data_IF_244309379632
#
_entry.id   IF_244309379632
#
_cell.length_a   1.000
_cell.length_b   1.000
_cell.length_c   1.000
_cell.angle_alpha   90.00
_cell.angle_beta   90.00
_cell.angle_gamma   90.00
#
_symmetry.space_group_name_H-M   'P 1'
#
loop_
_entity.id
_entity.type
_entity.pdbx_description
1 polymer ?
#
# COMPACT_ATOMS: atom_id res chain seq x y z
N UNK A 1 -9.94 -7.12 -2.34
CA UNK A 1 -9.44 -6.31 -1.46
C UNK A 1 -8.21 -5.48 -2.31
N UNK A 2 -8.52 -4.18 -2.33
CA UNK A 2 -7.21 -3.26 -3.17
C UNK A 2 -6.70 -2.58 -1.85
N UNK A 3 -5.24 -2.40 -2.50
CA UNK A 3 -4.47 -1.03 -2.02
C UNK A 3 -4.17 -0.52 -2.77
N UNK A 4 -3.56 0.94 -2.46
CA UNK A 4 -3.80 2.13 -3.00
C UNK A 4 -2.17 2.66 -2.49
N UNK A 5 -1.36 2.66 -3.34
CA UNK A 5 0.13 3.23 -3.07
C UNK A 5 -0.30 5.32 -3.76
N UNK A 6 -0.43 5.62 -2.81
CA UNK A 6 -0.58 7.07 -2.53
C UNK A 6 1.26 7.88 -2.30
N UNK A 7 1.43 8.76 -3.37
CA UNK A 7 2.24 10.33 -3.18
C UNK A 7 1.66 11.20 -4.07
N UNK A 8 2.80 12.38 -3.57
CA UNK A 8 2.42 13.39 -3.91
C UNK A 8 1.71 14.06 -5.10
N UNK A 9 2.37 13.06 -5.85
CA UNK A 9 2.31 14.01 -7.60
C UNK A 9 1.20 12.60 -7.98
N UNK A 10 1.09 11.58 -8.06
CA UNK A 10 0.65 9.87 -8.21
C UNK A 10 1.39 9.64 -9.02
N UNK A 11 2.71 10.06 -9.47
CA UNK A 11 3.54 9.06 -10.53
C UNK A 11 5.04 8.89 -9.69
N UNK A 12 5.80 8.12 -10.21
CA UNK A 12 7.27 8.21 -9.84
C UNK A 12 6.93 7.24 -8.52
N UNK A 13 7.53 7.65 -7.46
CA UNK A 13 7.74 6.55 -6.36
C UNK A 13 6.46 5.47 -5.92
N UNK A 14 5.30 6.26 -6.00
CA UNK A 14 4.19 5.59 -5.97
C UNK A 14 3.40 4.15 -6.96
N UNK A 15 4.34 4.64 -7.88
CA UNK A 15 4.09 3.62 -9.07
C UNK A 15 5.25 2.45 -9.06
N UNK A 16 6.26 3.01 -8.30
CA UNK A 16 7.35 1.88 -7.66
C UNK A 16 7.12 1.13 -6.56
N UNK A 17 6.25 1.73 -6.05
CA UNK A 17 5.55 0.73 -4.55
C UNK A 17 4.57 -0.01 -4.94
N UNK A 18 3.60 0.44 -5.99
CA UNK A 18 3.04 -0.40 -6.97
C UNK A 18 3.85 -1.34 -7.42
N UNK A 19 4.64 -1.28 -8.31
CA UNK A 19 5.19 -2.59 -8.80
C UNK A 19 5.92 -3.54 -7.85
N UNK A 20 6.21 -3.57 -6.84
CA UNK A 20 7.05 -3.71 -5.36
C UNK A 20 6.07 -4.46 -4.73
N UNK A 21 4.95 -4.07 -4.62
CA UNK A 21 3.82 -4.60 -3.81
C UNK A 21 3.39 -6.09 -5.01
N UNK A 22 3.50 -5.61 -5.75
CA UNK A 22 2.15 -6.63 -7.51
C UNK A 22 3.76 -7.76 -7.32
N UNK A 23 4.66 -7.19 -6.94
CA UNK A 23 5.95 -8.62 -7.30
C UNK A 23 5.66 -9.44 -5.73
N UNK A 24 6.09 -8.66 -4.82
CA UNK A 24 5.71 -9.60 -3.92
C UNK A 24 4.74 -10.00 -3.47
N UNK A 25 3.46 -10.01 -3.47
CA UNK A 25 2.33 -10.72 -3.75
C UNK A 25 2.56 -11.44 -4.98
N UNK A 26 3.10 -11.72 -5.85
CA UNK A 26 3.66 -12.48 -6.59
C UNK A 26 4.41 -14.01 -6.31
N UNK A 27 5.19 -13.58 -5.66
CA UNK A 27 6.53 -14.24 -5.12
C UNK A 27 6.48 -15.20 -4.07
N UNK A 28 5.23 -14.38 -3.09
CA UNK A 28 4.68 -15.01 -2.28
C UNK A 28 3.88 -15.98 -2.52
N UNK A 29 3.22 -16.18 -3.67
CA UNK A 29 2.07 -16.90 -3.77
C UNK A 29 0.31 -16.91 -3.83
N UNK A 30 0.68 -15.62 -3.45
CA UNK A 30 -0.97 -14.86 -2.89
C UNK A 30 -2.00 -15.30 -4.27
N UNK A 31 -2.74 -16.04 -3.92
CA UNK A 31 -3.81 -16.52 -5.05
C UNK A 31 -5.08 -15.49 -4.71
N UNK A 32 -5.10 -14.89 -3.78
CA UNK A 32 -6.46 -14.55 -3.41
C UNK A 32 -6.57 -13.01 -4.38
N UNK A 33 -7.54 -12.63 -5.08
CA UNK A 33 -7.23 -11.42 -6.01
C UNK A 33 -7.17 -9.99 -4.96
N UNK A 34 -6.20 -9.66 -5.40
CA UNK A 34 -5.55 -8.09 -4.43
C UNK A 34 -5.41 -7.58 -5.67
N UNK A 35 -6.06 -6.27 -5.74
CA UNK A 35 -5.38 -5.01 -6.88
C UNK A 35 -4.60 -4.03 -5.80
N UNK A 36 -3.36 -3.91 -6.94
CA UNK A 36 -2.84 -2.53 -6.19
C UNK A 36 -2.53 -1.78 -7.35
N UNK A 37 -3.12 -0.17 -6.99
CA UNK A 37 -2.88 0.72 -7.74
C UNK A 37 -2.50 2.08 -6.90
N UNK A 38 -1.96 2.95 -7.62
CA UNK A 38 -1.19 4.06 -7.27
C UNK A 38 -2.17 5.47 -7.65
N UNK A 39 -2.21 6.76 -6.83
CA UNK A 39 -2.76 7.97 -7.31
C UNK A 39 -2.22 8.91 -6.22
N UNK A 40 -2.32 10.18 -6.59
CA UNK A 40 -2.05 11.71 -5.73
C UNK A 40 -3.27 11.41 -4.98
N UNK A 41 -1.81 11.99 -3.54
CA UNK A 41 -2.61 12.26 -2.41
C UNK A 41 -3.97 13.38 -2.61
N UNK A 42 -3.93 14.27 -3.29
CA UNK A 42 -5.27 15.07 -3.54
C UNK A 42 -6.68 14.56 -4.39
N UNK A 43 -6.35 13.14 -5.05
CA UNK A 43 -7.26 12.61 -5.11
C UNK A 43 -7.96 11.16 -4.68
N UNK A 44 -7.31 10.89 -3.47
CA UNK A 44 -7.40 9.50 -2.81
C UNK A 44 -9.07 10.11 -1.70
N UNK A 45 -9.65 9.11 -1.84
CA UNK A 45 -10.37 9.40 -0.70
C UNK A 45 -10.50 7.77 -0.40
N UNK A 46 -11.36 7.75 1.38
CA UNK A 46 -11.48 6.67 1.79
C UNK A 46 -11.96 5.14 1.34
N UNK A 47 -12.94 5.35 0.51
CA UNK A 47 -13.61 4.15 -0.42
C UNK A 47 -12.98 4.15 -1.52
N UNK A 48 -11.95 4.30 -2.03
CA UNK A 48 -10.75 3.99 -3.15
C UNK A 48 -9.72 2.72 -2.69
N UNK A 49 -10.18 2.43 -1.38
CA UNK A 49 -9.02 1.12 -1.42
C UNK A 49 -9.10 0.87 0.06
N UNK A 50 -8.88 -0.56 0.33
CA UNK A 50 -8.83 -1.87 1.81
C UNK A 50 -7.84 -1.02 2.66
N UNK A 51 -6.61 -0.68 1.66
CA UNK A 51 -5.55 -0.09 2.66
C UNK A 51 -4.69 0.54 2.03
N UNK A 52 -4.20 1.48 2.76
CA UNK A 52 -3.35 2.75 1.63
C UNK A 52 -2.47 2.86 2.41
N UNK A 53 -1.07 2.82 1.40
CA UNK A 53 0.25 2.78 1.25
C UNK A 53 0.45 3.97 0.91
N UNK A 54 1.28 4.96 2.02
CA UNK A 54 1.99 6.37 1.85
C UNK A 54 3.29 6.63 2.66
N UNK A 55 4.56 7.55 1.90
CA UNK A 55 5.30 7.82 2.54
C UNK A 55 4.97 8.46 3.84
N UNK A 56 6.08 8.52 5.19
CA UNK A 56 5.49 8.72 6.30
C UNK A 56 5.48 10.63 6.42
N UNK A 57 6.27 11.09 5.43
CA UNK A 57 5.82 12.96 5.05
C UNK A 57 5.00 13.06 4.73
N UNK A 58 4.36 12.64 4.20
CA UNK A 58 2.69 12.53 3.51
C UNK A 58 1.76 12.26 4.49
N UNK A 59 1.99 12.15 5.56
CA UNK A 59 0.83 11.39 6.65
C UNK A 59 0.12 12.33 7.15
N UNK A 60 0.21 13.54 7.34
CA UNK A 60 -0.56 14.66 7.41
C UNK A 60 -1.57 15.03 6.38
N UNK A 61 -1.04 14.71 5.42
CA UNK A 61 -2.19 15.18 3.83
C UNK A 61 -3.10 13.88 3.79
N UNK A 62 -3.13 12.73 4.65
CA UNK A 62 -4.18 11.57 4.80
C UNK A 62 -5.00 11.61 5.86
N UNK A 63 -4.99 12.35 6.89
CA UNK A 63 -5.10 12.12 8.26
C UNK A 63 -6.95 11.78 7.84
N UNK A 64 -7.51 12.23 6.73
CA UNK A 64 -9.14 12.03 6.63
C UNK A 64 -9.47 10.84 6.51
N UNK A 65 -8.56 10.01 6.42
CA UNK A 65 -8.44 8.49 5.80
C UNK A 65 -8.19 7.64 7.27
N UNK A 66 -9.55 6.77 6.88
CA UNK A 66 -9.14 5.65 8.47
C UNK A 66 -7.81 5.37 8.48
N UNK A 67 -7.24 5.40 9.78
CA UNK A 67 -6.01 5.40 10.20
C UNK A 67 -5.29 4.05 10.33
N UNK A 68 -6.66 3.39 11.06
CA UNK A 68 -6.54 1.52 10.86
C UNK A 68 -5.97 1.19 9.54
N UNK A 69 -6.43 1.82 8.47
CA UNK A 69 -6.05 1.38 7.17
C UNK A 69 -4.83 2.26 6.70
N UNK A 70 -4.24 2.51 7.08
CA UNK A 70 -3.26 3.45 6.35
C UNK A 70 -1.54 3.26 6.82
N UNK A 71 -0.72 2.86 6.01
CA UNK A 71 0.43 2.34 6.31
C UNK A 71 1.40 3.41 5.96
N UNK A 72 2.17 4.17 6.94
CA UNK A 72 3.06 4.68 6.77
C UNK A 72 4.13 4.12 6.57
N UNK A 73 5.24 4.69 5.62
CA UNK A 73 6.11 4.32 5.63
C UNK A 73 7.32 5.23 5.36
N UNK A 74 8.69 4.55 5.89
CA UNK A 74 9.63 5.49 5.93
C UNK A 74 10.13 5.86 4.44
N UNK A 75 10.48 4.28 4.10
CA UNK A 75 10.80 4.31 2.75
C UNK A 75 10.52 4.25 1.53
N UNK A 76 9.58 4.43 0.54
CA UNK A 76 8.98 4.01 -0.56
C UNK A 76 9.61 2.81 -1.52
N UNK A 77 11.06 3.03 -1.41
CA UNK A 77 12.03 1.99 -2.16
C UNK A 77 12.63 0.76 -0.62
N UNK A 78 12.30 0.92 0.67
CA UNK A 78 12.60 -0.18 1.33
C UNK A 78 11.82 -1.61 1.33
N UNK A 79 12.57 -2.67 0.42
CA UNK A 79 11.36 -3.56 0.22
C UNK A 79 11.40 -4.28 1.43
N UNK A 80 11.94 -4.23 2.54
CA UNK A 80 11.94 -5.06 4.01
C UNK A 80 10.56 -4.66 4.24
N UNK A 81 10.62 -3.46 4.32
CA UNK A 81 9.51 -2.48 5.15
C UNK A 81 8.32 -2.84 4.45
N UNK A 82 8.13 -3.03 3.26
CA UNK A 82 6.73 -2.57 2.17
C UNK A 82 6.74 -4.43 2.75
N UNK A 83 7.34 -5.58 2.65
CA UNK A 83 7.19 -6.69 2.39
C UNK A 83 6.68 -6.86 4.13
N UNK A 84 7.20 -6.58 5.17
CA UNK A 84 6.37 -6.35 6.42
C UNK A 84 5.30 -6.01 6.67
N UNK A 85 4.89 -5.01 6.27
CA UNK A 85 3.75 -4.04 5.99
C UNK A 85 3.02 -5.36 5.50
N UNK A 86 3.28 -5.82 4.29
CA UNK A 86 1.90 -6.43 3.11
C UNK A 86 1.85 -7.53 4.40
N UNK A 87 2.77 -8.39 4.58
CA UNK A 87 2.50 -9.51 5.49
C UNK A 87 1.70 -9.60 6.40
N UNK A 88 1.96 -8.16 7.28
CA UNK A 88 0.82 -8.17 8.78
C UNK A 88 -0.47 -8.41 7.80
N UNK A 89 -0.72 -7.17 6.83
CA UNK A 89 -2.13 -7.15 6.41
C UNK A 89 -2.68 -8.54 5.85
N UNK A 90 -1.93 -8.92 5.66
CA UNK A 90 -2.63 -10.56 4.50
C UNK A 90 -2.73 -11.15 6.23
N UNK A 91 -1.90 -11.97 6.63
CA UNK A 91 -2.18 -12.50 8.46
C UNK A 91 -2.95 -11.57 8.85
N UNK A 92 -3.40 -9.92 8.97
CA UNK A 92 -4.82 -10.30 9.87
C UNK A 92 -6.12 -10.15 9.10
N UNK A 93 -6.05 -10.70 7.72
CA UNK A 93 -7.07 -10.81 7.08
C UNK A 93 -7.18 -12.45 6.37
N UNK A 94 -6.47 -13.23 7.06
CA UNK A 94 -6.48 -14.81 6.85
C UNK A 94 -6.22 -15.41 5.68
N UNK A 95 -4.87 -14.03 4.72
CA UNK A 95 -4.78 -14.31 3.59
C UNK A 95 -3.97 -15.27 3.37
N UNK A 96 -3.49 -16.54 2.81
CA UNK A 96 -2.23 -17.40 2.60
C UNK A 96 -1.31 -16.64 1.98
N UNK A 97 -0.05 -16.69 2.44
CA UNK A 97 0.78 -16.52 1.76
C UNK A 97 2.19 -17.37 2.06
N UNK A 98 3.53 -17.28 1.30
CA UNK A 98 4.27 -17.93 1.56
C UNK A 98 5.53 -17.40 2.60
#
# INVERSE_FOLDING_TARGET
MKFLCICQSGLGSSFMVQMNIQNLLNSEGVIDEISVEHADVGSTTPDMADYFFVEKTLGDAVSGLPQDRVVLLNSLIDQNEIKEAVNKILDDNNIAHN
#
